data_IF_980085161174
#
_entry.id   IF_980085161174
#
_cell.length_a   1.000
_cell.length_b   1.000
_cell.length_c   1.000
_cell.angle_alpha   90.00
_cell.angle_beta   90.00
_cell.angle_gamma   90.00
#
_symmetry.space_group_name_H-M   'P 1'
#
loop_
_entity.id
_entity.type
_entity.pdbx_description
1 polymer ?
#
# COMPACT_ATOMS: atom_id res chain seq x y z
N UNK A 1 -8.71 -1.21 15.10
CA UNK A 1 -7.42 -2.32 15.27
C UNK A 1 -7.00 -3.10 15.91
N UNK A 2 -7.17 -2.75 17.15
CA UNK A 2 -6.79 -3.75 18.72
C UNK A 2 -7.72 -4.77 18.66
N UNK A 3 -9.12 -4.51 18.35
CA UNK A 3 -9.60 -6.25 18.24
C UNK A 3 -9.52 -6.82 17.29
N UNK A 4 -9.69 -5.99 15.75
CA UNK A 4 -9.00 -6.72 14.33
C UNK A 4 -7.56 -7.79 14.66
N UNK A 5 -6.86 -6.89 15.16
CA UNK A 5 -5.17 -7.70 15.99
C UNK A 5 -5.07 -8.74 16.92
N UNK A 6 -6.54 -9.33 17.67
CA UNK A 6 -7.30 -9.55 18.99
C UNK A 6 -7.37 -11.32 18.22
N UNK A 7 -8.39 -10.83 17.15
CA UNK A 7 -8.80 -12.13 16.53
C UNK A 7 -8.86 -12.31 15.20
N UNK A 8 -7.19 -11.60 14.87
CA UNK A 8 -6.41 -12.07 13.97
C UNK A 8 -4.91 -11.68 14.11
N UNK A 9 -4.35 -12.59 15.18
CA UNK A 9 -3.12 -12.30 15.64
C UNK A 9 -2.17 -12.83 15.05
N UNK A 10 -2.42 -13.59 13.84
CA UNK A 10 -1.09 -13.41 12.09
C UNK A 10 -0.78 -12.78 11.56
N UNK A 11 -2.15 -11.78 11.53
CA UNK A 11 -2.05 -10.33 10.80
C UNK A 11 -0.95 -9.13 11.74
N UNK A 12 -0.84 -8.35 10.22
CA UNK A 12 -0.10 -7.10 10.10
C UNK A 12 -0.94 -6.21 10.08
N UNK A 13 -0.60 -4.91 10.88
CA UNK A 13 -1.45 -3.73 10.20
C UNK A 13 -0.38 -2.53 9.70
N UNK A 14 -0.30 -1.97 8.41
CA UNK A 14 0.58 -0.63 8.43
C UNK A 14 -0.36 0.54 7.85
N UNK A 15 0.37 0.77 8.91
CA UNK A 15 -0.51 2.49 8.82
C UNK A 15 -0.21 3.56 8.46
N UNK A 16 -0.53 4.43 7.98
CA UNK A 16 -0.06 5.72 7.67
C UNK A 16 -0.51 6.82 8.49
N UNK A 17 0.08 7.47 9.37
CA UNK A 17 -0.45 8.46 10.18
C UNK A 17 -0.32 9.56 9.61
N UNK A 18 -1.05 10.86 9.43
CA UNK A 18 -0.32 12.48 8.57
C UNK A 18 -0.84 13.35 9.62
N UNK A 19 -0.25 14.68 10.01
CA UNK A 19 -0.64 15.46 10.26
C UNK A 19 -1.34 16.58 9.43
N UNK A 20 -2.58 16.55 9.50
CA UNK A 20 -3.49 17.18 8.40
C UNK A 20 -3.78 18.76 8.40
N UNK A 21 -2.86 19.26 9.67
CA UNK A 21 -3.25 20.38 9.76
C UNK A 21 -3.22 20.78 11.11
N UNK A 22 -3.72 22.36 11.39
CA UNK A 22 -3.84 23.22 12.78
C UNK A 22 -4.28 22.96 13.58
N UNK A 23 -4.15 22.83 15.26
CA UNK A 23 -5.14 22.38 16.22
C UNK A 23 -6.57 22.97 16.20
N UNK A 24 -7.60 22.66 16.23
CA UNK A 24 -8.77 23.23 16.46
C UNK A 24 -9.19 23.23 17.60
N UNK A 25 -10.07 24.78 17.86
CA UNK A 25 -10.47 25.51 19.30
C UNK A 25 -9.36 26.04 20.06
N UNK A 26 -9.37 25.84 21.17
CA UNK A 26 -8.29 26.02 21.76
C UNK A 26 -7.42 24.34 22.72
N UNK A 27 -7.35 24.21 21.80
CA UNK A 27 -5.93 22.74 21.66
C UNK A 27 -5.06 23.39 21.80
N UNK A 28 -4.27 23.25 22.68
CA UNK A 28 -2.86 23.80 22.89
C UNK A 28 -1.65 22.89 22.75
N UNK A 29 -2.21 20.99 22.58
CA UNK A 29 -1.24 19.80 22.11
C UNK A 29 -0.59 20.48 20.69
N UNK A 30 0.75 20.04 20.62
CA UNK A 30 0.90 19.54 19.04
C UNK A 30 0.64 18.16 18.61
N UNK A 31 0.48 18.11 17.14
CA UNK A 31 0.08 16.59 17.05
C UNK A 31 0.98 15.94 17.54
N UNK A 32 1.81 16.27 17.46
CA UNK A 32 3.01 14.48 17.95
C UNK A 32 2.85 14.68 19.52
N UNK A 33 2.38 15.58 20.48
CA UNK A 33 1.54 15.46 21.65
C UNK A 33 0.14 14.39 21.83
N UNK A 34 -0.82 14.69 21.32
CA UNK A 34 -1.05 14.05 21.08
C UNK A 34 -1.78 13.16 20.82
N UNK A 35 -0.44 12.53 19.83
CA UNK A 35 -0.49 10.92 19.42
C UNK A 35 0.45 10.55 20.39
N UNK A 36 1.16 10.74 21.11
CA UNK A 36 1.69 10.09 22.19
C UNK A 36 1.11 9.74 23.38
N UNK A 37 0.26 10.99 24.00
CA UNK A 37 -0.90 10.67 24.80
C UNK A 37 -1.66 9.63 24.13
N UNK A 38 -2.32 9.41 23.29
CA UNK A 38 -3.55 8.27 22.18
C UNK A 38 -2.53 7.30 22.49
N UNK A 39 -1.32 6.72 22.30
CA UNK A 39 -1.06 5.27 21.90
C UNK A 39 -0.14 5.17 23.03
N UNK A 40 0.10 5.94 23.45
CA UNK A 40 0.81 5.37 25.26
C UNK A 40 0.68 4.30 25.83
N UNK A 41 -0.65 3.78 26.02
CA UNK A 41 -0.79 2.73 26.52
C UNK A 41 -0.98 1.14 25.10
N UNK A 42 -0.70 2.02 24.27
CA UNK A 42 -0.55 0.55 23.11
C UNK A 42 0.77 0.28 23.01
N UNK A 43 1.16 -1.40 23.15
CA UNK A 43 2.35 -1.98 22.78
C UNK A 43 2.34 -2.55 21.29
N UNK A 44 1.25 -2.23 20.38
CA UNK A 44 1.28 -3.04 19.45
C UNK A 44 1.93 -2.41 18.25
N UNK A 45 2.10 -0.84 18.66
CA UNK A 45 2.95 0.26 17.61
C UNK A 45 4.59 -0.89 17.58
N UNK A 46 4.97 -0.61 16.37
CA UNK A 46 6.45 -1.69 16.53
C UNK A 46 7.50 -0.45 15.96
N UNK A 47 7.83 0.35 16.77
CA UNK A 47 8.95 1.38 16.14
C UNK A 47 10.10 0.80 15.32
N UNK A 48 10.82 1.25 14.55
CA UNK A 48 11.53 1.39 13.55
C UNK A 48 12.46 1.90 13.48
N UNK A 49 13.85 1.42 13.16
CA UNK A 49 15.31 1.76 13.50
C UNK A 49 15.94 2.11 11.92
N UNK A 50 15.82 2.82 11.35
CA UNK A 50 16.41 3.00 10.03
C UNK A 50 17.76 2.79 9.50
N UNK A 51 18.52 1.76 10.65
CA UNK A 51 19.55 1.59 10.32
C UNK A 51 19.50 0.15 10.25
N UNK A 52 18.86 -0.73 10.23
CA UNK A 52 17.97 -2.06 9.69
C UNK A 52 17.35 -2.01 8.93
N UNK A 53 17.34 -3.32 8.06
CA UNK A 53 16.15 -3.17 7.03
C UNK A 53 14.84 -3.40 7.60
N UNK A 54 13.68 -3.19 6.97
CA UNK A 54 12.36 -3.72 7.23
C UNK A 54 12.14 -4.62 7.60
N UNK A 55 10.85 -5.01 8.89
CA UNK A 55 11.00 -5.90 9.59
C UNK A 55 10.68 -6.94 8.81
N UNK A 56 10.14 -8.08 9.18
CA UNK A 56 9.47 -9.31 8.52
C UNK A 56 8.28 -9.14 9.31
N UNK A 57 7.46 -10.01 8.53
CA UNK A 57 6.24 -10.54 8.75
C UNK A 57 5.85 -10.77 10.06
N UNK A 58 6.80 -11.64 10.20
CA UNK A 58 7.50 -12.46 11.76
C UNK A 58 7.54 -11.80 12.74
N UNK A 59 8.23 -10.99 12.83
CA UNK A 59 8.39 -9.60 13.64
C UNK A 59 7.06 -8.76 14.13
N UNK A 60 6.53 -8.86 12.75
CA UNK A 60 5.49 -7.76 12.69
C UNK A 60 3.73 -7.89 12.82
N UNK A 61 3.76 -9.69 13.22
CA UNK A 61 2.65 -9.94 13.39
C UNK A 61 1.88 -9.17 15.18
N UNK A 62 0.86 -9.50 15.05
CA UNK A 62 -0.57 -8.85 15.77
C UNK A 62 -0.40 -7.24 16.39
N UNK A 63 0.63 -6.83 15.43
CA UNK A 63 1.11 -5.22 15.70
C UNK A 63 1.15 -4.63 14.52
N UNK A 64 1.34 -3.38 14.56
CA UNK A 64 0.48 -2.03 13.94
C UNK A 64 2.30 -1.84 13.02
N UNK A 65 2.22 -1.42 12.10
CA UNK A 65 3.99 -0.72 11.31
C UNK A 65 3.79 0.58 10.87
N UNK A 66 4.11 1.42 11.65
CA UNK A 66 3.21 2.72 11.09
C UNK A 66 4.07 3.71 10.49
N UNK A 67 3.51 4.15 9.05
CA UNK A 67 4.07 5.18 8.15
C UNK A 67 4.10 6.19 8.27
N UNK A 68 5.06 7.17 9.59
CA UNK A 68 5.16 8.33 10.29
C UNK A 68 5.12 9.57 9.23
N UNK A 69 4.18 10.33 9.07
CA UNK A 69 4.28 12.10 8.03
C UNK A 69 3.59 12.91 9.22
N UNK A 70 4.22 13.37 10.20
CA UNK A 70 4.09 14.04 11.40
C UNK A 70 5.55 13.98 12.21
N UNK A 71 5.99 15.26 12.36
CA UNK A 71 7.45 15.96 13.44
C UNK A 71 7.31 15.51 14.59
N UNK A 72 7.95 14.65 15.30
CA UNK A 72 7.84 14.15 16.58
C UNK A 72 9.69 14.09 16.82
N UNK A 73 9.68 14.54 18.00
CA UNK A 73 10.92 13.55 18.76
C UNK A 73 11.08 12.11 18.99
N UNK A 74 10.53 11.71 18.89
CA UNK A 74 10.00 10.21 18.48
C UNK A 74 9.70 9.17 17.60
N UNK A 75 10.81 8.62 16.88
CA UNK A 75 10.68 7.52 15.98
C UNK A 75 9.35 6.85 16.73
N UNK A 76 8.62 6.64 16.01
CA UNK A 76 7.19 5.35 16.12
C UNK A 76 6.68 4.33 14.68
N UNK A 77 7.68 4.71 13.66
CA UNK A 77 7.84 3.37 12.43
C UNK A 77 8.76 4.17 11.65
N UNK A 78 8.53 3.62 10.40
CA UNK A 78 8.94 4.71 9.01
C UNK A 78 8.44 5.71 8.67
N UNK A 79 9.57 6.40 8.42
CA UNK A 79 9.71 7.80 7.97
C UNK A 79 8.70 7.70 6.61
N UNK A 80 7.53 8.04 6.51
CA UNK A 80 6.95 9.06 5.11
C UNK A 80 7.90 9.31 4.03
N UNK A 81 7.66 8.67 2.99
CA UNK A 81 8.75 9.49 1.55
C UNK A 81 10.34 9.66 2.04
N UNK A 82 10.25 8.61 3.02
CA UNK A 82 11.97 8.60 4.11
C UNK A 82 13.05 7.57 2.72
N UNK A 83 14.24 7.15 2.91
CA UNK A 83 15.04 6.59 2.27
C UNK A 83 15.10 5.21 2.16
N UNK A 84 13.92 4.58 3.39
CA UNK A 84 13.49 3.40 2.93
C UNK A 84 12.17 2.93 2.20
N UNK A 85 11.33 4.60 1.72
CA UNK A 85 10.57 4.29 0.67
C UNK A 85 10.44 4.52 -0.22
N UNK A 86 9.93 3.61 -1.75
CA UNK A 86 9.61 4.00 -2.69
C UNK A 86 8.29 4.27 -3.31
N UNK A 87 8.16 5.90 -3.25
CA UNK A 87 6.81 6.11 -3.48
C UNK A 87 6.42 6.77 -4.76
N UNK A 88 5.02 6.00 -5.19
CA UNK A 88 4.33 7.06 -6.16
C UNK A 88 3.24 6.94 -5.42
N UNK A 89 2.80 8.72 -5.62
CA UNK A 89 1.80 9.73 -5.03
C UNK A 89 2.12 10.93 -6.21
N UNK A 90 1.84 10.67 -7.60
CA UNK A 90 1.12 11.40 -8.42
C UNK A 90 -0.34 11.54 -8.51
N UNK A 91 -0.80 12.39 -6.97
CA UNK A 91 -1.99 12.40 -6.95
C UNK A 91 -3.35 13.50 -7.90
N UNK A 92 -2.58 14.55 -7.81
CA UNK A 92 -2.55 15.97 -8.55
C UNK A 92 -2.96 15.34 -10.05
N UNK A 93 -3.91 15.05 -10.63
CA UNK A 93 -4.55 14.51 -12.05
C UNK A 93 -5.69 15.67 -12.43
N UNK A 94 -5.65 16.44 -13.47
CA UNK A 94 -6.12 17.98 -13.92
C UNK A 94 -7.60 17.24 -14.70
N UNK A 95 -7.72 16.48 -15.24
CA UNK A 95 -8.30 16.03 -15.89
C UNK A 95 -8.83 14.10 -16.36
N UNK A 96 -9.80 13.60 -17.05
CA UNK A 96 -9.97 12.43 -17.50
C UNK A 96 -8.60 12.10 -18.38
N UNK A 97 -7.84 13.02 -19.02
CA UNK A 97 -7.30 12.76 -20.34
C UNK A 97 -6.09 12.43 -19.54
N UNK A 98 -5.79 12.85 -18.36
CA UNK A 98 -4.55 12.40 -17.68
C UNK A 98 -3.77 11.25 -17.10
N UNK A 99 -5.20 10.03 -17.08
CA UNK A 99 -4.98 9.25 -16.19
C UNK A 99 -4.38 7.91 -17.09
N UNK A 100 -4.10 8.28 -18.58
CA UNK A 100 -3.38 7.21 -19.06
C UNK A 100 -1.93 7.51 -18.42
N UNK A 101 -1.34 8.74 -18.33
CA UNK A 101 -0.26 9.31 -17.74
C UNK A 101 -0.40 8.55 -16.13
N UNK A 102 -0.92 8.71 -15.21
CA UNK A 102 -1.17 8.32 -13.85
C UNK A 102 -0.83 6.83 -13.99
N UNK A 103 -1.70 6.13 -14.88
CA UNK A 103 -1.30 4.84 -14.91
C UNK A 103 -0.49 4.18 -15.51
N UNK A 104 0.32 5.64 -16.50
CA UNK A 104 2.12 4.29 -16.81
C UNK A 104 2.69 4.88 -15.28
N UNK A 105 2.64 5.21 -14.59
CA UNK A 105 3.10 5.98 -12.85
C UNK A 105 3.01 4.50 -12.11
N UNK A 106 1.53 4.63 -11.94
CA UNK A 106 1.74 3.21 -11.47
C UNK A 106 2.29 2.26 -11.73
N UNK A 107 1.71 1.64 -13.21
CA UNK A 107 2.66 0.69 -13.93
C UNK A 107 3.82 0.45 -13.49
N UNK A 108 4.75 1.70 -13.73
CA UNK A 108 6.25 1.73 -13.18
C UNK A 108 6.96 1.44 -11.73
N UNK A 109 5.73 2.13 -10.91
CA UNK A 109 6.12 1.71 -9.29
C UNK A 109 6.01 -0.18 -9.36
N UNK A 110 4.49 -0.63 -9.78
CA UNK A 110 4.62 -1.71 -9.83
C UNK A 110 6.09 -2.58 -10.16
N UNK A 111 6.25 -2.31 -11.14
CA UNK A 111 7.40 -3.10 -11.85
C UNK A 111 8.68 -2.76 -11.06
N UNK A 112 8.80 -1.99 -10.79
CA UNK A 112 9.79 -1.54 -9.69
C UNK A 112 9.38 -2.54 -8.28
N UNK A 113 8.49 -2.71 -7.78
CA UNK A 113 8.03 -3.24 -6.82
C UNK A 113 9.00 -5.06 -6.75
N UNK A 114 8.54 -5.56 -8.31
CA UNK A 114 8.55 -6.96 -8.57
C UNK A 114 9.77 -7.24 -9.34
N UNK A 115 10.60 -6.30 -9.83
CA UNK A 115 12.19 -6.22 -10.30
C UNK A 115 13.28 -6.17 -9.41
N UNK A 116 13.02 -5.60 -8.00
CA UNK A 116 13.68 -4.90 -6.88
C UNK A 116 13.94 -6.44 -5.90
N UNK A 117 15.44 -6.08 -5.29
CA UNK A 117 16.02 -7.68 -4.61
C UNK A 117 14.73 -7.95 -3.49
N UNK A 118 14.86 -8.86 -3.11
CA UNK A 118 14.01 -8.97 -2.03
C UNK A 118 15.00 -9.49 -0.18
N UNK A 119 15.71 -7.85 -0.51
CA UNK A 119 16.61 -7.67 0.49
C UNK A 119 15.26 -6.80 1.85
N UNK A 120 14.65 -6.48 1.84
CA UNK A 120 13.74 -5.61 2.89
C UNK A 120 14.70 -4.34 3.13
N UNK A 121 15.53 -3.83 1.93
CA UNK A 121 15.56 -2.63 2.25
C UNK A 121 14.86 -1.61 1.91
N UNK A 122 13.47 -1.56 1.09
CA UNK A 122 12.53 -0.15 0.62
C UNK A 122 11.14 -0.83 0.56
N UNK A 123 10.45 -0.06 1.30
CA UNK A 123 9.07 -0.25 1.52
C UNK A 123 8.11 0.04 -0.20
N UNK A 124 7.99 -0.59 -0.80
CA UNK A 124 7.32 0.13 -2.05
C UNK A 124 5.43 0.24 -1.87
N UNK A 125 5.08 1.40 -2.56
CA UNK A 125 4.19 2.26 -2.66
C UNK A 125 3.48 2.68 -4.08
N UNK A 126 2.20 2.39 -3.93
CA UNK A 126 2.23 2.51 -5.60
C UNK A 126 0.51 2.93 -5.30
N UNK A 127 0.45 4.59 -5.31
CA UNK A 127 -1.04 5.25 -4.64
C UNK A 127 -1.86 5.25 -5.94
N UNK A 128 -2.72 4.06 -6.72
CA UNK A 128 -3.77 4.23 -7.47
C UNK A 128 -4.56 5.38 -7.78
N UNK A 129 -4.97 5.87 -6.51
CA UNK A 129 -5.88 7.11 -6.15
C UNK A 129 -5.43 8.69 -7.11
N UNK A 130 -6.54 9.08 -7.24
CA UNK A 130 -6.07 10.43 -8.02
C UNK A 130 -6.91 11.31 -7.94
N UNK A 131 -7.05 12.90 -8.00
CA UNK A 131 -8.27 13.64 -7.88
C UNK A 131 -7.36 14.65 -8.80
N UNK A 132 -8.37 15.81 -9.02
CA UNK A 132 -7.80 17.10 -9.48
C UNK A 132 -9.15 18.08 -9.67
N UNK A 133 -9.21 18.90 -10.18
CA UNK A 133 -10.12 20.41 -10.06
C UNK A 133 -11.01 20.13 -10.96
N UNK A 134 -10.85 18.97 -12.33
CA UNK A 134 -12.03 18.04 -13.08
C UNK A 134 -12.28 17.05 -12.80
N UNK A 135 -11.67 16.62 -12.01
CA UNK A 135 -11.31 14.86 -11.80
C UNK A 135 -11.92 14.47 -10.41
N UNK A 136 -13.40 13.71 -10.05
CA UNK A 136 -13.51 13.02 -8.72
C UNK A 136 -12.55 11.71 -8.50
N UNK A 137 -12.59 11.35 -7.53
CA UNK A 137 -11.91 10.20 -7.04
C UNK A 137 -12.37 9.04 -7.65
N UNK A 138 -14.16 9.28 -7.83
CA UNK A 138 -14.53 7.94 -7.82
C UNK A 138 -14.63 7.91 -9.70
N UNK A 139 -14.33 9.13 -10.53
CA UNK A 139 -14.09 8.34 -12.21
C UNK A 139 -12.59 8.50 -12.07
N UNK A 140 -11.70 8.73 -11.34
CA UNK A 140 -10.66 8.21 -11.43
C UNK A 140 -10.30 6.34 -11.00
N UNK A 141 -11.08 6.37 -10.11
CA UNK A 141 -10.73 4.79 -9.74
C UNK A 141 -11.66 3.95 -10.60
N UNK A 142 -12.95 4.56 -11.04
CA UNK A 142 -14.03 3.53 -11.59
C UNK A 142 -13.47 4.39 -13.15
N UNK A 143 -13.51 5.06 -13.57
CA UNK A 143 -13.71 5.46 -14.89
C UNK A 143 -15.06 6.47 -14.85
N UNK A 144 -15.15 7.12 -16.02
CA UNK A 144 -16.59 7.78 -16.23
C UNK A 144 -17.65 7.24 -16.66
N UNK A 145 -19.28 7.21 -16.87
CA UNK A 145 -20.25 6.63 -17.03
C UNK A 145 -20.00 6.35 -17.97
N UNK A 146 -19.79 7.21 -19.16
CA UNK A 146 -19.40 6.69 -20.83
C UNK A 146 -18.44 6.25 -21.06
N UNK A 147 -17.47 5.58 -20.41
CA UNK A 147 -16.24 4.51 -20.47
C UNK A 147 -15.39 4.95 -21.50
N UNK A 148 -15.49 6.41 -21.74
CA UNK A 148 -14.53 6.57 -22.52
C UNK A 148 -12.86 6.86 -22.23
N UNK A 149 -12.63 6.76 -21.20
CA UNK A 149 -11.23 5.99 -20.62
C UNK A 149 -11.44 4.75 -19.34
N UNK A 150 -10.84 3.88 -19.22
CA UNK A 150 -10.81 3.04 -18.35
C UNK A 150 -10.19 3.16 -16.78
N UNK A 151 -10.83 3.10 -15.67
CA UNK A 151 -10.77 3.21 -14.47
C UNK A 151 -9.21 2.84 -13.81
N UNK A 152 -9.08 3.39 -13.14
CA UNK A 152 -7.20 2.84 -12.91
C UNK A 152 -7.32 1.98 -11.66
N UNK A 153 -8.45 1.78 -11.24
CA UNK A 153 -8.90 -0.12 -10.60
C UNK A 153 -8.59 -1.03 -11.52
N UNK A 154 -9.83 -0.82 -12.42
CA UNK A 154 -9.87 -1.84 -13.63
C UNK A 154 -8.37 -1.98 -14.35
N UNK A 155 -7.84 -0.77 -15.11
CA UNK A 155 -6.62 -1.36 -15.50
C UNK A 155 -5.36 -2.01 -14.82
N UNK A 156 -5.15 -1.54 -12.79
CA UNK A 156 -4.42 -2.01 -12.34
C UNK A 156 -4.88 -3.56 -12.14
N UNK A 157 -5.94 -3.70 -11.70
CA UNK A 157 -6.73 -5.22 -11.57
C UNK A 157 -5.93 -6.17 -12.97
N UNK A 158 -6.28 -5.68 -13.65
CA UNK A 158 -5.95 -6.64 -15.45
C UNK A 158 -4.74 -6.77 -15.18
N UNK A 159 -3.81 -5.42 -15.29
CA UNK A 159 -1.93 -5.85 -15.02
C UNK A 159 -1.86 -6.88 -14.05
N UNK A 160 -2.36 -6.43 -12.84
CA UNK A 160 -1.81 -7.22 -11.53
C UNK A 160 -2.45 -8.78 -12.25
N UNK A 161 -3.53 -9.18 -12.72
CA UNK A 161 -4.13 -10.21 -13.22
C UNK A 161 -3.24 -11.17 -14.49
N UNK A 162 -2.44 -10.03 -15.42
CA UNK A 162 -2.21 -10.45 -16.88
C UNK A 162 -0.17 -10.63 -16.40
N UNK A 163 -0.14 -9.90 -15.50
CA UNK A 163 1.46 -10.57 -15.31
C UNK A 163 2.05 -11.47 -13.95
N UNK A 164 0.88 -11.59 -13.55
CA UNK A 164 1.14 -12.61 -12.62
C UNK A 164 2.68 -13.43 -12.57
N UNK A 165 3.19 -13.45 -12.45
CA UNK A 165 4.29 -14.83 -12.56
C UNK A 165 5.05 -14.31 -13.74
N UNK A 166 4.78 -13.01 -14.62
CA UNK A 166 5.98 -12.69 -15.33
C UNK A 166 7.36 -11.77 -14.80
N UNK A 167 7.39 -11.41 -13.41
CA UNK A 167 8.35 -10.89 -13.05
C UNK A 167 9.22 -11.89 -11.88
N UNK A 168 10.76 -11.40 -11.84
CA UNK A 168 11.40 -12.16 -11.06
C UNK A 168 10.94 -12.19 -10.04
N UNK A 169 10.21 -11.49 -9.24
CA UNK A 169 9.87 -11.20 -8.01
C UNK A 169 8.63 -11.23 -7.73
N UNK A 170 7.86 -12.15 -6.59
CA UNK A 170 6.27 -12.19 -6.45
C UNK A 170 6.08 -11.38 -5.43
N UNK A 171 6.38 -9.90 -5.23
CA UNK A 171 5.46 -8.79 -5.63
C UNK A 171 5.01 -7.41 -5.82
N UNK A 172 4.34 -6.82 -5.40
CA UNK A 172 4.04 -5.56 -6.33
C UNK A 172 4.00 -4.37 -4.97
N UNK A 173 4.11 -4.78 -3.86
CA UNK A 173 4.54 -4.11 -2.74
C UNK A 173 3.04 -3.51 -2.60
N UNK A 174 2.61 -2.11 -1.33
CA UNK A 174 1.50 -1.60 -0.95
C UNK A 174 0.70 -1.30 -2.27
N UNK A 175 -0.44 -1.44 -2.37
CA UNK A 175 -1.28 -1.14 -3.56
C UNK A 175 -2.74 -0.10 -2.76
N UNK A 176 -2.25 0.94 -2.95
CA UNK A 176 -3.27 1.76 -2.35
C UNK A 176 -4.47 2.55 -3.14
N UNK A 177 -5.74 2.09 -3.25
CA UNK A 177 -6.95 2.58 -4.03
C UNK A 177 -8.07 3.20 -3.28
N UNK A 178 -8.48 4.04 -4.03
CA UNK A 178 -9.98 4.80 -3.75
C UNK A 178 -10.95 2.96 -4.13
N UNK A 179 -11.88 3.17 -3.41
CA UNK A 179 -12.94 2.01 -3.57
C UNK A 179 -12.41 1.11 -4.45
N UNK A 180 -11.56 0.42 -3.54
CA UNK A 180 -11.17 -1.35 -4.24
C UNK A 180 -12.05 -2.33 -3.96
N UNK A 181 -12.56 -2.99 -5.13
CA UNK A 181 -13.35 -3.70 -5.63
C UNK A 181 -12.53 -5.17 -5.00
N UNK A 182 -13.25 -6.00 -4.90
CA UNK A 182 -12.66 -7.45 -4.50
C UNK A 182 -12.18 -8.01 -5.53
N UNK A 183 -12.34 -7.58 -6.41
CA UNK A 183 -11.39 -8.26 -7.81
C UNK A 183 -9.84 -7.70 -7.68
N UNK A 184 -9.62 -6.80 -7.71
CA UNK A 184 -8.70 -5.84 -7.53
C UNK A 184 -8.21 -6.36 -6.00
N UNK A 185 -8.38 -6.42 -5.09
CA UNK A 185 -7.91 -7.28 -3.81
C UNK A 185 -7.09 -8.36 -4.19
N UNK A 186 -8.21 -9.14 -4.71
CA UNK A 186 -8.04 -10.64 -4.89
C UNK A 186 -6.31 -10.76 -5.41
N UNK A 187 -6.87 -9.68 -6.71
CA UNK A 187 -5.40 -9.50 -7.84
C UNK A 187 -3.92 -9.66 -6.90
N UNK A 188 -3.95 -8.78 -6.18
CA UNK A 188 -2.67 -8.04 -5.10
C UNK A 188 -2.38 -9.51 -3.99
N UNK A 189 -3.31 -9.54 -3.89
CA UNK A 189 -2.98 -11.42 -3.11
C UNK A 189 -2.41 -12.22 -4.10
N UNK A 190 -3.02 -12.16 -5.02
CA UNK A 190 -2.50 -13.67 -6.03
C UNK A 190 -0.85 -13.41 -6.16
N UNK A 191 -0.53 -12.18 -6.25
CA UNK A 191 0.85 -11.96 -6.18
C UNK A 191 1.48 -12.78 -5.26
N UNK A 192 1.20 -13.06 -4.18
CA UNK A 192 2.00 -13.88 -3.06
C UNK A 192 1.79 -15.19 -2.56
N UNK A 193 1.09 -15.89 -3.67
CA UNK A 193 0.83 -17.13 -3.45
C UNK A 193 1.74 -18.41 -3.89
N UNK A 194 2.82 -17.67 -4.64
CA UNK A 194 3.96 -18.32 -4.98
C UNK A 194 5.27 -17.84 -3.51
N UNK A 195 5.02 -17.03 -2.93
CA UNK A 195 5.79 -17.08 -1.72
C UNK A 195 5.13 -18.08 -0.49
N UNK A 196 3.44 -18.48 -1.11
CA UNK A 196 3.06 -19.22 0.24
C UNK A 196 3.51 -20.73 0.04
N UNK A 197 3.86 -21.15 -2.01
CA UNK A 197 3.96 -22.26 -2.36
C UNK A 197 5.57 -22.43 -1.86
N UNK A 198 6.87 -21.28 -1.60
CA UNK A 198 8.01 -21.78 -1.52
C UNK A 198 8.37 -21.90 -0.06
N UNK A 199 7.60 -21.72 1.16
CA UNK A 199 7.42 -21.98 2.26
C UNK A 199 6.96 -24.09 2.44
N UNK A 200 6.35 -24.64 1.50
CA UNK A 200 6.48 -25.77 1.07
C UNK A 200 6.62 -26.75 0.39
N UNK A 201 7.87 -27.41 0.83
CA UNK A 201 8.84 -28.01 -0.27
C UNK A 201 7.62 -28.92 -1.29
N UNK A 202 7.97 -29.00 -2.36
CA UNK A 202 7.42 -29.56 -3.64
C UNK A 202 6.20 -29.22 -4.23
N UNK A 203 6.69 -28.32 -4.66
CA UNK A 203 5.60 -28.00 -6.48
C UNK A 203 5.65 -27.31 -7.48
N UNK A 204 6.66 -26.90 -7.99
CA UNK A 204 7.09 -25.78 -9.04
C UNK A 204 6.07 -26.04 -10.18
N UNK A 205 4.72 -25.48 -10.18
CA UNK A 205 4.12 -25.40 -11.22
C UNK A 205 2.79 -25.16 -10.69
N UNK A 206 1.86 -23.77 -11.13
CA UNK A 206 0.50 -23.92 -11.22
C UNK A 206 0.37 -22.82 -10.01
N UNK A 207 -0.13 -21.90 -10.44
CA UNK A 207 -1.60 -21.27 -10.35
C UNK A 207 -1.31 -19.41 -10.30
N UNK A 208 -1.37 -19.36 -11.82
CA UNK A 208 -2.12 -18.11 -12.02
C UNK A 208 -3.31 -17.89 -13.16
N UNK A 209 -3.81 -19.61 -13.47
CA UNK A 209 -4.45 -19.68 -14.43
C UNK A 209 -5.85 -20.33 -14.01
N UNK A 210 -6.30 -19.99 -12.49
CA UNK A 210 -7.45 -20.31 -12.12
C UNK A 210 -8.86 -19.27 -12.62
N UNK A 211 -8.86 -18.12 -13.98
CA UNK A 211 -9.42 -17.34 -14.12
C UNK A 211 -9.67 -17.12 -15.29
N UNK A 212 -10.07 -18.35 -16.05
CA UNK A 212 -9.94 -18.14 -18.07
C UNK A 212 -11.08 -18.56 -18.27
N UNK A 213 -12.19 -19.25 -17.17
CA UNK A 213 -13.51 -19.56 -17.55
C UNK A 213 -14.41 -19.34 -16.62
N UNK A 214 -15.04 -18.34 -16.68
CA UNK A 214 -16.21 -17.47 -16.70
C UNK A 214 -16.76 -16.35 -17.78
#
# INVERSE_FOLDING_TARGET
MDGFLEEHSSEALVVRVKDEGYPLGNNQLTFAEAFDRDIKNTRRIRPFDARHPLPSLGELRGSIFLLQEFKSSHLYGLEWDGTHMTLEDWWIVPDLSFLPIKWDKIRAALELAATKPLDNSSLYLAHVSATGERLMPVNAAAGPTDRSVGGLNDRTGHWLEDQCGAFPQPRVGIVIMDFPGWRAIDAVLAWNEALRQSRGVDDLEQRCLLKRDV
#
